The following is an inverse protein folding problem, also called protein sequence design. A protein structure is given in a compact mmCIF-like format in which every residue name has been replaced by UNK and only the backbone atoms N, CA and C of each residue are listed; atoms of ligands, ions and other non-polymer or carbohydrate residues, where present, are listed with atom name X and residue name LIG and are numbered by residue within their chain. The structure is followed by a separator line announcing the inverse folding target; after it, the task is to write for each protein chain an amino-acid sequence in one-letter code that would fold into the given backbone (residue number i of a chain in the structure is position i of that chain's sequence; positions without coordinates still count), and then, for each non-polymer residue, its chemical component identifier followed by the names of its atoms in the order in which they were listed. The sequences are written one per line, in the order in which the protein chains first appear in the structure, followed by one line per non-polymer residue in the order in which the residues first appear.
data_IF_767477476737
#
_entry.id   IF_767477476737
#
_cell.length_a   1.000
_cell.length_b   1.000
_cell.length_c   1.000
_cell.angle_alpha   90.00
_cell.angle_beta   90.00
_cell.angle_gamma   90.00
#
_symmetry.space_group_name_H-M   'P 1'
#
loop_
_entity.id
_entity.type
_entity.pdbx_description
1 polymer ?
#
# COMPACT_ATOMS: atom_id res chain seq x y z
N UNK A 1 74.37 3.63 -5.39
CA UNK A 1 74.01 4.28 -5.80
C UNK A 1 72.29 4.46 -6.11
N UNK A 2 71.46 4.60 -5.12
CA UNK A 2 69.93 4.46 -6.06
C UNK A 2 69.23 5.26 -6.51
N UNK A 3 69.20 5.08 -7.84
CA UNK A 3 68.14 5.65 -8.94
C UNK A 3 66.81 4.89 -8.27
N UNK A 4 65.99 5.96 -7.56
CA UNK A 4 65.18 5.81 -7.17
C UNK A 4 64.26 6.69 -8.81
N UNK A 5 64.05 5.38 -9.40
CA UNK A 5 62.83 6.27 -10.98
C UNK A 5 61.30 6.40 -10.62
N UNK A 6 61.39 7.65 -9.75
CA UNK A 6 60.32 8.22 -9.79
C UNK A 6 59.37 8.67 -11.00
N UNK A 7 58.40 7.49 -11.69
CA UNK A 7 57.68 7.67 -12.29
C UNK A 7 56.70 8.82 -11.86
N UNK A 8 56.56 10.07 -12.60
CA UNK A 8 55.92 10.77 -12.28
C UNK A 8 54.39 10.21 -12.89
N UNK A 9 53.67 10.32 -12.18
CA UNK A 9 52.72 9.88 -12.16
C UNK A 9 51.31 10.93 -12.83
N UNK A 10 51.59 10.70 -14.61
CA UNK A 10 50.98 11.77 -14.90
C UNK A 10 49.15 12.10 -14.55
N UNK A 11 49.36 13.16 -13.72
CA UNK A 11 47.61 13.77 -12.78
C UNK A 11 47.08 13.99 -14.06
N UNK A 12 46.31 12.88 -15.02
CA UNK A 12 45.66 13.53 -15.51
C UNK A 12 43.86 14.03 -15.59
N UNK A 13 43.97 15.38 -15.10
CA UNK A 13 42.90 16.03 -15.03
C UNK A 13 41.47 16.06 -15.52
N UNK A 14 40.69 15.68 -15.23
CA UNK A 14 39.41 15.78 -15.65
C UNK A 14 38.87 17.18 -17.01
N UNK A 15 38.34 16.97 -17.70
CA UNK A 15 37.98 18.37 -18.80
C UNK A 15 36.74 18.56 -18.39
N UNK A 16 36.91 20.16 -18.67
CA UNK A 16 35.60 20.85 -17.88
C UNK A 16 34.43 20.12 -19.09
N UNK A 17 35.00 20.19 -20.53
CA UNK A 17 34.11 19.61 -21.41
C UNK A 17 33.17 18.44 -20.90
N UNK A 18 34.02 17.66 -20.62
CA UNK A 18 34.23 16.19 -20.34
C UNK A 18 32.86 16.31 -19.18
N UNK A 19 32.98 16.91 -18.21
CA UNK A 19 31.86 16.92 -17.24
C UNK A 19 30.65 17.68 -17.65
N UNK A 20 30.59 18.72 -18.80
CA UNK A 20 29.99 19.41 -19.13
C UNK A 20 28.59 18.73 -20.30
N UNK A 21 29.27 17.37 -20.63
CA UNK A 21 28.51 16.24 -21.59
C UNK A 21 27.59 15.58 -20.84
N UNK A 22 28.01 15.24 -19.37
CA UNK A 22 27.64 14.31 -18.96
C UNK A 22 26.54 14.49 -18.22
N UNK A 23 26.48 15.75 -17.78
CA UNK A 23 25.38 16.06 -17.43
C UNK A 23 24.37 16.82 -17.96
N UNK A 24 24.76 17.09 -19.23
CA UNK A 24 23.22 17.11 -20.31
C UNK A 24 22.92 15.60 -20.92
N UNK A 25 24.15 14.48 -20.72
CA UNK A 25 23.18 13.79 -20.77
C UNK A 25 22.16 13.25 -19.76
N UNK A 26 22.59 13.05 -18.22
CA UNK A 26 22.16 12.85 -17.53
C UNK A 26 20.63 13.60 -16.99
N UNK A 27 21.08 14.94 -17.55
CA UNK A 27 19.71 16.26 -17.41
C UNK A 27 18.52 15.64 -18.29
N UNK A 28 18.79 14.98 -19.84
CA UNK A 28 17.90 14.18 -20.53
C UNK A 28 17.25 13.09 -19.97
N UNK A 29 18.15 12.84 -19.09
CA UNK A 29 17.71 10.81 -19.40
C UNK A 29 16.72 11.35 -17.80
N UNK A 30 17.07 12.22 -16.77
CA UNK A 30 16.86 12.70 -15.90
C UNK A 30 15.14 12.94 -15.86
N UNK A 31 14.72 14.16 -17.11
CA UNK A 31 13.59 14.26 -17.74
C UNK A 31 12.58 13.21 -17.98
N UNK A 32 13.23 12.26 -18.89
CA UNK A 32 12.25 11.05 -19.06
C UNK A 32 11.83 10.53 -17.91
N UNK A 33 12.67 9.56 -17.27
CA UNK A 33 13.05 8.72 -16.38
C UNK A 33 11.86 9.40 -14.82
N UNK A 34 11.99 10.68 -14.32
CA UNK A 34 11.07 11.35 -13.43
C UNK A 34 9.69 11.02 -13.47
N UNK A 35 9.26 11.44 -14.11
CA UNK A 35 7.77 11.36 -14.65
C UNK A 35 7.41 9.76 -14.99
N UNK A 36 7.91 9.10 -15.43
CA UNK A 36 7.82 7.49 -15.65
C UNK A 36 7.85 6.49 -14.11
N UNK A 37 9.17 7.27 -13.22
CA UNK A 37 9.15 6.76 -11.92
C UNK A 37 8.27 6.88 -10.93
N UNK A 38 7.43 8.23 -11.12
CA UNK A 38 6.03 8.75 -10.02
C UNK A 38 5.29 7.80 -10.33
N UNK A 39 4.79 7.39 -12.00
CA UNK A 39 3.45 6.60 -12.17
C UNK A 39 4.03 5.36 -11.92
N UNK A 40 5.20 4.84 -11.95
CA UNK A 40 5.00 3.55 -11.18
C UNK A 40 5.14 3.42 -9.93
N UNK A 41 5.78 4.54 -9.25
CA UNK A 41 5.37 4.15 -8.23
C UNK A 41 4.08 4.02 -7.30
N UNK A 42 3.18 4.94 -7.86
CA UNK A 42 2.03 5.21 -7.54
C UNK A 42 0.88 3.53 -8.18
N UNK A 43 1.10 3.21 -9.26
CA UNK A 43 0.77 1.70 -9.54
C UNK A 43 1.38 0.61 -8.47
N UNK A 44 2.87 0.98 -7.95
CA UNK A 44 2.74 -0.13 -6.69
C UNK A 44 2.27 -0.22 -5.72
N UNK A 45 2.06 1.62 -5.46
CA UNK A 45 0.92 1.34 -4.07
C UNK A 45 -0.21 1.05 -4.52
N UNK A 46 -1.41 1.72 -5.62
CA UNK A 46 -2.18 0.56 -5.83
C UNK A 46 -2.13 -1.17 -5.76
N UNK A 47 -1.75 -1.56 -6.27
CA UNK A 47 -1.78 -3.15 -6.45
C UNK A 47 -0.87 -3.64 -5.10
N UNK A 48 -0.29 -3.03 -4.32
CA UNK A 48 0.42 -3.31 -2.86
C UNK A 48 -1.65 -3.05 -2.10
N UNK A 49 -2.36 -2.05 -2.27
CA UNK A 49 -3.26 -1.99 -1.64
C UNK A 49 -4.25 -2.93 -2.03
N UNK A 50 -4.59 -3.05 -3.52
CA UNK A 50 -5.36 -4.17 -3.82
C UNK A 50 -5.05 -5.41 -3.12
N UNK A 51 -4.26 -5.80 -2.79
CA UNK A 51 -3.47 -6.78 -1.94
C UNK A 51 -4.07 -7.16 -1.05
N UNK A 52 -3.84 -5.97 -0.04
CA UNK A 52 -4.51 -5.84 1.39
C UNK A 52 -5.46 -5.90 1.30
N UNK A 53 -6.47 -5.15 0.38
CA UNK A 53 -7.81 -5.43 0.22
C UNK A 53 -8.63 -7.19 -0.01
N UNK A 54 -7.75 -7.52 -0.82
CA UNK A 54 -8.15 -9.05 -0.97
C UNK A 54 -7.48 -9.76 0.26
N UNK A 55 -6.84 -9.69 0.75
CA UNK A 55 -6.63 -10.51 1.75
C UNK A 55 -7.32 -10.16 3.23
N UNK A 56 -7.51 -8.74 3.47
CA UNK A 56 -9.05 -8.74 4.25
C UNK A 56 -10.12 -9.51 3.88
N UNK A 57 -10.41 -9.30 2.29
CA UNK A 57 -11.66 -10.05 1.97
C UNK A 57 -11.87 -11.48 2.10
N UNK A 58 -10.54 -12.30 2.37
CA UNK A 58 -10.41 -13.65 2.59
C UNK A 58 -10.09 -14.14 4.04
N UNK A 59 -9.73 -13.07 4.97
CA UNK A 59 -10.41 -13.00 6.65
C UNK A 59 -11.34 -12.81 6.82
N UNK A 60 -11.75 -11.81 6.71
CA UNK A 60 -13.41 -11.98 7.13
C UNK A 60 -14.69 -12.89 6.34
N UNK A 61 -14.21 -13.22 5.41
CA UNK A 61 -15.33 -14.59 4.56
C UNK A 61 -14.86 -15.86 5.55
N UNK A 62 -13.41 -16.20 5.92
CA UNK A 62 -12.96 -17.45 7.04
C UNK A 62 -13.44 -16.52 8.49
N UNK A 63 -13.34 -15.51 9.01
CA UNK A 63 -14.36 -15.19 9.92
C UNK A 63 -15.60 -15.26 10.17
N UNK A 64 -16.56 -15.13 8.96
CA UNK A 64 -17.88 -15.80 8.71
C UNK A 64 -18.02 -16.90 8.94
N UNK A 65 -17.25 -17.49 8.42
CA UNK A 65 -17.35 -19.28 8.06
C UNK A 65 -17.80 -19.50 9.83
N UNK A 66 -16.50 -19.04 10.76
CA UNK A 66 -16.20 -19.67 11.86
C UNK A 66 -16.97 -19.16 13.64
N UNK A 67 -18.08 -17.73 12.65
CA UNK A 67 -18.60 -17.25 13.74
C UNK A 67 -20.24 -17.75 13.53
N UNK A 68 -20.89 -18.19 14.72
CA UNK A 68 -22.29 -18.30 14.72
C UNK A 68 -23.37 -17.35 14.33
N UNK A 69 -24.19 -18.25 13.76
CA UNK A 69 -25.18 -17.36 13.32
C UNK A 69 -26.08 -16.16 14.00
N UNK A 70 -25.42 -15.76 15.30
CA UNK A 70 -26.42 -14.83 16.02
C UNK A 70 -24.72 -14.26 16.98
N UNK A 71 -23.70 -14.17 16.60
CA UNK A 71 -22.39 -13.97 16.41
C UNK A 71 -21.93 -12.84 15.90
N UNK A 72 -21.32 -11.70 16.06
CA UNK A 72 -20.68 -10.34 15.76
C UNK A 72 -19.32 -10.65 15.55
N UNK A 73 -18.59 -10.46 13.82
CA UNK A 73 -17.44 -10.57 14.55
C UNK A 73 -16.56 -9.86 15.05
N UNK A 74 -15.83 -10.59 15.62
CA UNK A 74 -14.76 -9.41 16.76
C UNK A 74 -13.77 -8.95 15.67
N UNK A 75 -13.73 -7.64 15.66
CA UNK A 75 -12.47 -7.20 14.98
C UNK A 75 -11.24 -6.18 16.42
N UNK A 76 -10.10 -6.13 16.11
CA UNK A 76 -9.15 -5.68 16.90
C UNK A 76 -8.24 -5.13 15.89
N UNK A 77 -8.08 -3.79 15.99
CA UNK A 77 -6.78 -3.35 15.88
C UNK A 77 -5.81 -3.04 16.52
N UNK A 78 -4.49 -3.20 16.02
CA UNK A 78 -3.36 -3.11 17.20
C UNK A 78 -2.99 -1.63 17.21
N UNK A 79 -3.44 -0.52 15.96
CA UNK A 79 -3.25 0.54 16.49
C UNK A 79 -4.41 1.13 17.15
N UNK A 80 -4.28 1.93 18.58
CA UNK A 80 -4.91 2.19 19.49
C UNK A 80 -5.68 3.75 18.87
N UNK A 81 -5.45 4.45 18.05
CA UNK A 81 -5.25 5.68 17.46
C UNK A 81 -6.70 5.97 16.56
N UNK A 82 -7.08 3.95 15.93
CA UNK A 82 -7.87 3.93 14.60
C UNK A 82 -9.37 3.54 15.40
N UNK A 83 -10.44 4.10 14.96
CA UNK A 83 -11.88 3.38 15.31
C UNK A 83 -11.76 1.62 14.77
N UNK A 84 -12.51 1.08 15.78
CA UNK A 84 -12.20 -0.37 15.63
C UNK A 84 -13.47 -0.55 16.51
N UNK A 85 -14.69 -0.88 16.62
CA UNK A 85 -15.91 -1.28 16.70
C UNK A 85 -16.22 -3.05 16.42
N UNK A 86 -17.21 -3.10 16.84
CA UNK A 86 -18.42 -3.89 15.99
C UNK A 86 -18.46 -4.26 14.62
N UNK A 87 -18.94 -3.12 14.39
CA UNK A 87 -19.63 -2.31 13.04
C UNK A 87 -18.60 -1.98 12.11
N UNK A 88 -17.28 -0.77 12.72
CA UNK A 88 -16.45 -0.99 11.46
C UNK A 88 -14.97 -0.75 11.86
N UNK A 89 -14.38 -1.10 11.46
CA UNK A 89 -12.53 -1.23 12.20
C UNK A 89 -11.28 -0.86 11.18
N UNK A 90 -10.61 0.47 11.14
CA UNK A 90 -9.79 0.25 10.44
C UNK A 90 -8.22 0.00 10.59
N UNK A 91 -7.29 -0.63 9.97
CA UNK A 91 -6.10 -1.25 10.61
C UNK A 91 -4.99 -0.15 9.59
N UNK A 92 -4.30 -0.12 10.18
CA UNK A 92 -2.73 0.17 9.61
C UNK A 92 -1.79 -0.71 9.72
N UNK A 93 -0.62 -0.12 9.18
CA UNK A 93 0.47 -1.48 9.07
C UNK A 93 0.68 -1.96 10.61
N UNK A 94 0.05 -1.59 11.96
CA UNK A 94 0.18 -2.45 13.06
C UNK A 94 -0.45 -3.50 12.88
N UNK A 95 -1.58 -3.89 11.73
CA UNK A 95 -2.47 -4.76 12.06
C UNK A 95 -3.45 -4.73 13.09
N UNK A 96 -3.72 -6.09 12.98
CA UNK A 96 -4.68 -6.32 14.26
C UNK A 96 -5.80 -8.08 13.87
N UNK A 97 -6.64 -8.18 14.32
CA UNK A 97 -7.30 -9.69 13.93
C UNK A 97 -8.68 -9.28 13.56
N UNK A 98 -9.70 -10.17 12.57
CA UNK A 98 -10.72 -10.39 12.56
C UNK A 98 -11.30 -11.78 12.92
N UNK A 99 -12.16 -11.86 13.63
CA UNK A 99 -12.35 -13.38 13.96
C UNK A 99 -11.44 -14.02 14.52
N UNK A 100 -10.38 -13.47 15.43
CA UNK A 100 -9.60 -13.92 15.79
C UNK A 100 -8.31 -14.57 14.72
N UNK A 101 -8.31 -14.35 13.58
CA UNK A 101 -7.28 -14.07 11.98
C UNK A 101 -6.65 -13.04 11.60
N UNK A 102 -5.56 -13.30 11.47
CA UNK A 102 -4.11 -11.99 11.84
C UNK A 102 -4.76 -11.24 10.70
N UNK A 103 -4.81 -9.87 10.67
CA UNK A 103 -4.89 -8.98 9.44
C UNK A 103 -3.41 -8.29 9.02
N UNK A 104 -2.91 -8.46 8.23
CA UNK A 104 -1.45 -8.13 7.96
C UNK A 104 -1.90 -6.19 7.27
N UNK A 105 -0.99 -5.23 7.32
CA UNK A 105 -1.65 -4.00 6.04
C UNK A 105 0.30 -3.95 5.93
N UNK A 106 0.10 -3.59 4.56
CA UNK A 106 1.26 -3.03 3.68
C UNK A 106 1.78 -1.24 4.21
N UNK A 107 3.05 -1.19 4.47
CA UNK A 107 3.21 0.21 4.78
C UNK A 107 2.74 1.75 4.13
N UNK A 108 2.11 2.38 4.94
CA UNK A 108 1.68 3.19 3.94
C UNK A 108 0.28 3.17 3.60
N UNK A 109 -0.33 2.15 3.66
CA UNK A 109 -1.81 1.22 3.27
C UNK A 109 -2.61 1.38 4.34
N UNK A 110 -4.10 1.51 4.14
CA UNK A 110 -4.94 1.99 5.07
C UNK A 110 -5.97 1.04 4.78
N UNK A 111 -6.29 -0.02 5.74
CA UNK A 111 -7.67 -0.71 4.92
C UNK A 111 -8.73 -0.76 6.47
N UNK A 112 -9.94 -0.45 6.11
CA UNK A 112 -11.27 -0.12 6.78
C UNK A 112 -12.19 -0.47 6.41
N UNK A 113 -12.74 -1.78 7.33
CA UNK A 113 -13.68 -2.54 7.32
C UNK A 113 -14.91 -1.76 7.76
N UNK A 114 -15.94 -2.00 7.23
CA UNK A 114 -17.37 -1.64 7.74
C UNK A 114 -18.23 -3.43 7.52
N UNK A 115 -18.76 -3.32 8.80
CA UNK A 115 -19.89 -4.49 8.56
C UNK A 115 -21.24 -3.99 8.98
N UNK A 116 -22.53 -4.68 8.20
CA UNK A 116 -23.65 -4.65 8.61
C UNK A 116 -24.28 -6.07 8.97
N UNK A 117 -24.76 -5.94 9.92
CA UNK A 117 -25.47 -7.14 10.44
C UNK A 117 -27.00 -7.00 10.43
N UNK A 118 -27.29 -7.57 9.56
CA UNK A 118 -29.35 -7.67 9.08
C UNK A 118 -29.62 -8.95 10.06
N UNK A 119 -30.57 -8.42 10.94
CA UNK A 119 -31.39 -9.60 11.54
C UNK A 119 -32.66 -9.78 11.14
N UNK A 120 -33.01 -10.00 10.26
CA UNK A 120 -34.19 -10.06 9.00
C UNK A 120 -33.37 -10.36 7.49
N UNK A 121 -33.93 -12.04 7.22
CA UNK A 121 -33.69 -12.83 5.78
C UNK A 121 -32.63 -12.18 4.62
N UNK A 122 -31.70 -10.51 5.41
CA UNK A 122 -30.42 -10.47 4.23
C UNK A 122 -29.37 -10.69 4.86
N UNK A 123 -28.97 -11.42 5.94
CA UNK A 123 -27.43 -11.81 6.09
C UNK A 123 -26.40 -10.48 6.21
N UNK A 124 -25.61 -11.31 7.44
CA UNK A 124 -24.46 -9.94 7.23
C UNK A 124 -23.81 -9.49 5.85
N UNK A 125 -23.42 -8.27 5.97
CA UNK A 125 -22.77 -7.93 4.65
C UNK A 125 -21.27 -6.77 4.98
N UNK A 126 -20.74 -6.56 4.58
CA UNK A 126 -19.13 -5.72 4.50
C UNK A 126 -18.61 -5.19 3.17
N UNK A 127 -18.22 -4.42 3.66
CA UNK A 127 -17.38 -3.64 2.89
C UNK A 127 -15.84 -3.47 3.28
N UNK A 128 -14.85 -3.05 2.41
CA UNK A 128 -13.70 -3.18 2.35
C UNK A 128 -13.08 -1.99 1.55
N UNK A 129 -12.71 -0.74 1.99
CA UNK A 129 -12.30 0.26 1.80
C UNK A 129 -10.63 0.23 2.21
N UNK A 130 -10.03 0.27 1.01
CA UNK A 130 -8.25 0.19 0.83
C UNK A 130 -7.79 1.43 0.54
N UNK A 131 -7.16 2.05 1.25
CA UNK A 131 -6.01 3.04 0.68
C UNK A 131 -4.78 3.50 1.05
N UNK A 132 -4.17 4.66 0.35
CA UNK A 132 -2.90 4.72 0.81
C UNK A 132 -2.33 6.21 1.23
N UNK A 133 -1.52 6.28 1.74
CA UNK A 133 -1.40 7.88 2.16
C UNK A 133 -0.74 8.93 1.42
N UNK A 134 -0.32 7.95 0.49
CA UNK A 134 0.68 9.04 -0.90
C UNK A 134 -1.00 9.22 -2.43
N UNK A 135 -1.66 8.17 -2.34
CA UNK A 135 -2.87 8.44 -3.18
C UNK A 135 -3.74 9.22 -2.96
N UNK A 136 -3.88 9.45 -1.41
CA UNK A 136 -5.26 10.67 -1.05
C UNK A 136 -6.16 10.10 -0.92
N UNK A 137 -6.46 8.99 -0.20
CA UNK A 137 -7.07 8.50 0.21
C UNK A 137 -7.66 6.72 0.11
N UNK A 138 -9.17 6.24 0.28
CA UNK A 138 -9.60 5.05 -0.63
C UNK A 138 -9.77 5.15 -1.74
N UNK A 139 -8.77 4.35 -2.39
CA UNK A 139 -8.61 4.11 -3.87
C UNK A 139 -9.77 2.50 -4.21
N UNK A 140 -9.86 1.40 -3.55
CA UNK A 140 -10.47 0.15 -4.05
C UNK A 140 -11.52 0.31 -2.52
N UNK A 141 -13.07 -0.33 -2.88
CA UNK A 141 -14.16 -0.64 -2.64
C UNK A 141 -14.31 -1.82 -2.89
N UNK A 142 -14.08 -2.81 -1.79
CA UNK A 142 -14.76 -4.51 -2.14
C UNK A 142 -16.67 -4.27 -1.35
N UNK A 143 -17.10 -4.65 -2.13
CA UNK A 143 -18.36 -5.08 -1.41
C UNK A 143 -19.34 -6.48 -1.30
N UNK A 144 -19.34 -7.04 -0.49
CA UNK A 144 -19.78 -8.69 -0.07
C UNK A 144 -21.23 -8.82 -0.90
N UNK A 145 -22.20 -7.58 -0.99
CA UNK A 145 -23.65 -8.45 -1.52
C UNK A 145 -23.46 -8.11 -3.16
N UNK A 146 -22.38 -7.83 -3.67
CA UNK A 146 -22.15 -7.90 -5.42
C UNK A 146 -21.05 -8.72 -5.36
N UNK A 147 -20.41 -8.77 -4.70
CA UNK A 147 -18.51 -9.45 -4.87
C UNK A 147 -17.96 -8.47 -5.56
N UNK A 148 -17.98 -7.36 -5.96
CA UNK A 148 -17.57 -6.29 -6.82
C UNK A 148 -16.27 -5.76 -6.41
N UNK A 149 -15.14 -5.40 -6.60
CA UNK A 149 -13.95 -4.54 -6.21
C UNK A 149 -14.21 -3.69 -7.19
N UNK A 150 -14.76 -2.18 -7.30
CA UNK A 150 -14.46 -0.94 -7.22
C UNK A 150 -13.41 0.10 -7.29
N UNK A 151 -12.51 0.62 -8.12
CA UNK A 151 -11.69 1.76 -8.44
C UNK A 151 -12.34 2.50 -8.59
N UNK A 152 -12.12 3.76 -7.30
CA UNK A 152 -12.50 4.99 -7.14
C UNK A 152 -11.00 5.86 -7.05
N UNK A 153 -10.26 5.99 -8.25
CA UNK A 153 -9.55 7.75 -8.44
C UNK A 153 -9.71 8.63 -7.51
N UNK A 154 -9.18 8.66 -6.64
CA UNK A 154 -9.34 10.27 -6.20
C UNK A 154 -9.18 11.28 -7.11
N UNK A 155 -10.29 12.19 -7.18
CA UNK A 155 -10.00 13.75 -8.15
C UNK A 155 -9.17 14.28 -7.81
N UNK A 156 -8.26 14.77 -8.04
CA UNK A 156 -7.05 15.98 -7.80
C UNK A 156 -7.96 17.15 -7.67
#
# INVERSE_FOLDING_TARGET
MREAMRKARSEQGFSLVELLVVVIIIGILAGVAVPIYLNQRKSAWRSSVQSDVHNAQVTIATAMTKTKDSEKITMKSNDSSQKCDESECTFTQAGGTIGGNAITVSKGNTIKVDITYSSSNGGTSYTINGGNENLGGFEYTYQSTTGSLDWHPHKP
#
